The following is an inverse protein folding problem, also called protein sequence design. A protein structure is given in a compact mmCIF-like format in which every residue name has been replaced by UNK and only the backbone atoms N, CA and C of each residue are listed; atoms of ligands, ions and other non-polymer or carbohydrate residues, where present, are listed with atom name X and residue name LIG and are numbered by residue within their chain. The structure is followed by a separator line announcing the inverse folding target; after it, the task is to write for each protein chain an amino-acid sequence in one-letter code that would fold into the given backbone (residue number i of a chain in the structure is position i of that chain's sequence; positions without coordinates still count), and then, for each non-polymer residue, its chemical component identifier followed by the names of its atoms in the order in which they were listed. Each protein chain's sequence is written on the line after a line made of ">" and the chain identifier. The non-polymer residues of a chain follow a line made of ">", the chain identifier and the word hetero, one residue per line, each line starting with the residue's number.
data_IF_167886856317
#
_entry.id   IF_167886856317
#
_cell.length_a   1.000
_cell.length_b   1.000
_cell.length_c   1.000
_cell.angle_alpha   90.00
_cell.angle_beta   90.00
_cell.angle_gamma   90.00
#
_symmetry.space_group_name_H-M   'P 1'
#
loop_
_entity.id
_entity.type
_entity.pdbx_description
1 polymer ?
#
# COMPACT_ATOMS: atom_id res chain seq x y z
N UNK A 1 -9.97 54.14 -33.10
CA UNK A 1 -8.55 53.66 -32.33
C UNK A 1 -9.88 52.67 -31.03
N UNK A 2 -10.26 51.49 -31.68
CA UNK A 2 -11.15 50.75 -31.08
C UNK A 2 -11.18 49.38 -31.72
N UNK A 3 -10.39 48.51 -31.38
CA UNK A 3 -10.62 46.99 -31.48
C UNK A 3 -9.31 46.02 -31.36
N UNK A 4 -8.43 46.28 -30.73
CA UNK A 4 -7.16 45.66 -29.86
C UNK A 4 -7.55 44.71 -28.60
N UNK A 5 -8.48 45.13 -27.93
CA UNK A 5 -9.17 44.51 -26.48
C UNK A 5 -9.02 43.03 -26.37
N UNK A 6 -10.10 42.36 -27.37
CA UNK A 6 -10.51 41.13 -27.24
C UNK A 6 -9.85 40.23 -27.26
N UNK A 7 -8.69 40.47 -28.96
CA UNK A 7 -8.24 39.28 -28.96
C UNK A 7 -6.68 39.13 -27.72
N UNK A 8 -6.33 40.39 -27.24
CA UNK A 8 -6.10 39.94 -25.98
C UNK A 8 -6.23 39.25 -24.59
N UNK A 9 -7.38 39.50 -24.43
CA UNK A 9 -7.92 38.85 -23.25
C UNK A 9 -8.09 37.44 -23.62
N UNK A 10 -8.85 37.14 -24.68
CA UNK A 10 -9.07 35.33 -25.41
C UNK A 10 -7.54 35.11 -25.74
N UNK A 11 -6.10 35.32 -25.83
CA UNK A 11 -4.92 34.96 -25.87
C UNK A 11 -4.55 34.61 -24.09
N UNK A 12 -4.91 35.53 -23.41
CA UNK A 12 -4.95 35.70 -21.47
C UNK A 12 -5.35 34.10 -21.25
N UNK A 13 -7.05 34.33 -21.70
CA UNK A 13 -7.93 32.96 -20.91
C UNK A 13 -7.29 31.49 -21.81
N UNK A 14 -6.93 31.80 -23.09
CA UNK A 14 -6.18 30.18 -23.43
C UNK A 14 -5.38 29.60 -22.85
N UNK A 15 -3.90 30.82 -22.99
CA UNK A 15 -3.19 30.58 -21.58
C UNK A 15 -3.23 29.98 -20.53
N UNK A 16 -4.59 31.19 -19.41
CA UNK A 16 -4.86 30.40 -18.09
C UNK A 16 -5.30 28.97 -18.09
N UNK A 17 -6.16 28.30 -19.34
CA UNK A 17 -6.92 27.05 -19.63
C UNK A 17 -5.76 26.04 -19.56
N UNK A 18 -5.14 26.91 -20.22
CA UNK A 18 -3.72 25.79 -20.63
C UNK A 18 -2.93 25.26 -19.10
N UNK A 19 -2.32 26.80 -18.50
CA UNK A 19 -1.66 26.48 -17.46
C UNK A 19 -2.65 25.84 -15.89
N UNK A 20 -3.78 25.61 -16.05
CA UNK A 20 -4.56 24.99 -14.99
C UNK A 20 -4.22 23.57 -15.79
N UNK A 21 -4.61 23.16 -16.53
CA UNK A 21 -4.86 21.80 -17.21
C UNK A 21 -3.38 21.12 -17.27
N UNK A 22 -2.23 22.14 -17.66
CA UNK A 22 -1.16 21.44 -17.01
C UNK A 22 -0.88 20.82 -15.78
N UNK A 23 -1.10 22.04 -14.90
CA UNK A 23 -1.28 22.14 -13.54
C UNK A 23 -1.89 20.47 -12.95
N UNK A 24 -2.81 20.48 -13.56
CA UNK A 24 -4.17 19.20 -12.92
C UNK A 24 -3.56 17.91 -13.42
N UNK A 25 -2.80 17.93 -14.60
CA UNK A 25 -2.06 16.75 -15.24
C UNK A 25 -1.03 16.29 -14.48
N UNK A 26 0.14 17.54 -13.99
CA UNK A 26 1.10 17.60 -12.86
C UNK A 26 0.98 16.78 -11.78
N UNK A 27 -0.50 17.43 -10.95
CA UNK A 27 -1.03 17.23 -9.73
C UNK A 27 -1.31 15.29 -9.94
N UNK A 28 -2.12 15.12 -11.11
CA UNK A 28 -2.62 13.90 -11.25
C UNK A 28 -1.28 12.35 -11.46
N UNK A 29 -0.36 13.08 -12.23
CA UNK A 29 0.76 12.65 -11.95
C UNK A 29 1.48 12.07 -10.70
N UNK A 30 1.81 13.49 -9.89
CA UNK A 30 2.41 13.39 -8.47
C UNK A 30 1.78 12.44 -7.91
N UNK A 31 0.01 12.70 -7.62
CA UNK A 31 -0.42 11.47 -7.18
C UNK A 31 -0.45 10.48 -7.66
N UNK A 32 -0.40 9.74 -8.39
CA UNK A 32 -0.33 8.55 -9.04
C UNK A 32 0.57 8.32 -8.67
N UNK A 33 2.30 8.91 -8.92
CA UNK A 33 3.59 8.74 -8.76
C UNK A 33 3.74 8.20 -7.21
N UNK A 34 3.34 9.49 -6.17
CA UNK A 34 2.67 9.14 -4.21
C UNK A 34 2.31 7.87 -4.43
N UNK A 35 1.87 7.14 -4.87
CA UNK A 35 0.45 6.06 -4.93
C UNK A 35 1.80 4.80 -5.22
N UNK A 36 3.11 4.67 -5.78
CA UNK A 36 3.73 3.97 -6.13
C UNK A 36 4.82 3.40 -4.55
N UNK A 37 5.54 2.44 -4.88
CA UNK A 37 6.52 2.07 -3.95
C UNK A 37 7.36 3.05 -3.71
N UNK A 38 7.94 3.74 -4.62
CA UNK A 38 8.79 4.43 -4.81
C UNK A 38 8.18 5.90 -4.34
N UNK A 39 7.43 6.34 -4.69
CA UNK A 39 6.86 7.33 -4.46
C UNK A 39 6.59 7.60 -2.62
N UNK A 40 6.24 6.46 -2.05
CA UNK A 40 6.01 5.74 -0.72
C UNK A 40 7.14 6.33 -0.17
N UNK A 41 8.11 5.48 -0.65
CA UNK A 41 9.55 5.54 -0.30
C UNK A 41 9.91 7.00 0.03
N UNK A 42 9.71 7.51 -0.96
CA UNK A 42 10.75 9.17 -0.99
C UNK A 42 10.00 10.35 -0.09
N UNK A 43 8.19 10.00 0.05
CA UNK A 43 7.57 10.23 1.43
C UNK A 43 8.05 10.29 2.30
N UNK A 44 7.81 9.28 3.05
CA UNK A 44 8.10 9.03 3.85
C UNK A 44 10.16 9.12 4.41
N UNK A 45 11.04 9.03 2.99
CA UNK A 45 12.46 9.60 3.10
C UNK A 45 12.59 11.41 4.12
N UNK A 46 11.25 12.01 3.19
CA UNK A 46 11.38 13.59 3.55
C UNK A 46 11.00 13.12 4.81
N UNK A 47 9.76 12.60 5.21
CA UNK A 47 9.28 12.80 6.80
C UNK A 47 10.02 12.83 7.67
N UNK A 48 10.72 11.41 7.33
CA UNK A 48 12.00 10.99 8.81
C UNK A 48 13.05 11.02 8.26
N UNK A 49 13.15 12.38 7.56
CA UNK A 49 15.08 12.61 7.14
C UNK A 49 15.68 11.55 7.12
N UNK A 50 15.22 10.34 6.26
CA UNK A 50 16.08 8.95 6.24
C UNK A 50 17.60 9.57 5.51
N UNK A 51 18.41 8.75 5.46
CA UNK A 51 19.61 8.78 4.50
C UNK A 51 18.98 7.97 3.12
N UNK A 52 19.54 8.70 1.94
CA UNK A 52 19.97 7.46 1.11
C UNK A 52 19.80 6.07 1.38
N UNK A 53 21.56 5.64 2.03
CA UNK A 53 20.87 4.51 2.05
C UNK A 53 19.82 3.89 3.35
N UNK A 54 19.34 4.44 4.55
CA UNK A 54 17.57 4.23 4.73
C UNK A 54 16.76 4.23 4.07
N UNK A 55 16.24 4.57 3.33
CA UNK A 55 15.73 4.85 2.00
C UNK A 55 15.65 3.98 0.87
N UNK A 56 17.02 3.33 0.40
CA UNK A 56 17.01 2.23 -0.28
C UNK A 56 16.76 0.82 0.18
N UNK A 57 17.18 0.90 1.47
CA UNK A 57 16.48 -0.13 2.71
C UNK A 57 14.88 -0.26 2.61
N UNK A 58 14.52 0.70 2.80
CA UNK A 58 13.33 1.24 2.73
C UNK A 58 12.63 0.49 1.68
N UNK A 59 13.27 0.97 0.38
CA UNK A 59 12.51 0.78 -0.62
C UNK A 59 12.57 -0.85 -1.07
N UNK A 60 13.63 -1.33 -0.70
CA UNK A 60 13.97 -2.87 -0.97
C UNK A 60 13.41 -3.43 -0.05
N UNK A 61 12.35 -3.29 0.89
CA UNK A 61 12.08 -4.31 2.12
C UNK A 61 10.26 -4.10 1.70
N UNK A 62 9.78 -2.54 1.12
CA UNK A 62 8.40 -2.92 0.58
C UNK A 62 8.68 -3.68 -0.45
N UNK A 63 9.01 -3.88 -1.32
CA UNK A 63 8.87 -4.31 -2.58
C UNK A 63 9.16 -6.24 -1.84
N UNK A 64 10.01 -6.26 -1.45
CA UNK A 64 9.68 -7.82 -0.78
C UNK A 64 8.38 -8.50 -0.28
N UNK A 65 8.04 -7.21 0.69
CA UNK A 65 6.01 -7.01 1.19
C UNK A 65 5.35 -7.26 0.47
N UNK A 66 5.58 -6.60 -0.87
CA UNK A 66 4.54 -6.48 -2.09
C UNK A 66 4.55 -7.69 -2.92
N UNK A 67 5.98 -8.19 -2.77
CA UNK A 67 5.58 -9.58 -3.43
C UNK A 67 5.85 -10.75 -2.51
N UNK A 68 5.42 -11.14 -1.47
CA UNK A 68 5.40 -11.73 -0.73
C UNK A 68 3.47 -11.50 -0.59
N UNK A 69 2.95 -10.65 -0.60
CA UNK A 69 1.75 -10.41 -0.61
C UNK A 69 1.12 -11.09 -1.58
N UNK A 70 1.96 -11.02 -2.97
CA UNK A 70 1.31 -11.26 -4.42
C UNK A 70 1.44 -13.05 -4.27
N UNK A 71 2.34 -13.38 -4.13
CA UNK A 71 2.65 -14.88 -3.84
C UNK A 71 1.46 -15.29 -2.95
N UNK A 72 1.24 -14.89 -1.91
CA UNK A 72 0.31 -15.43 -0.95
C UNK A 72 -1.09 -15.10 -1.96
N UNK A 73 -1.59 -14.16 -2.59
CA UNK A 73 -2.70 -13.78 -3.54
C UNK A 73 -2.80 -15.21 -4.63
N UNK A 74 -1.65 -15.38 -4.96
CA UNK A 74 -1.29 -16.16 -5.88
C UNK A 74 -1.67 -18.17 -5.80
N UNK A 75 -1.11 -18.04 -4.19
CA UNK A 75 -1.24 -19.18 -3.48
C UNK A 75 -2.52 -19.71 -3.27
N UNK A 76 -2.95 -18.32 -2.86
CA UNK A 76 -4.45 -18.85 -2.44
C UNK A 76 -5.89 -19.00 -3.69
N UNK A 77 -4.95 -18.26 -4.70
CA UNK A 77 -6.27 -18.64 -5.70
C UNK A 77 -5.69 -20.09 -6.57
N UNK A 78 -4.61 -20.44 -6.72
CA UNK A 78 -3.96 -21.88 -7.46
C UNK A 78 -4.78 -22.88 -6.28
N UNK A 79 -4.28 -23.02 -4.69
CA UNK A 79 -4.37 -23.84 -3.59
C UNK A 79 -6.11 -24.02 -3.57
N UNK A 80 -6.77 -23.06 -3.90
CA UNK A 80 -8.45 -23.30 -3.72
C UNK A 80 -9.19 -24.28 -5.25
N UNK A 81 -8.40 -23.38 -6.00
CA UNK A 81 -9.05 -24.36 -7.20
C UNK A 81 -8.05 -25.91 -7.18
N UNK A 82 -7.47 -26.34 -7.22
CA UNK A 82 -6.42 -27.16 -7.31
C UNK A 82 -7.24 -28.38 -5.66
N UNK A 83 -7.72 -27.77 -5.15
CA UNK A 83 -7.99 -28.61 -3.40
C UNK A 83 -9.08 -28.71 -4.11
N UNK A 84 -9.98 -28.23 -4.78
CA UNK A 84 -12.06 -28.02 -4.78
C UNK A 84 -11.37 -29.36 -6.18
N UNK A 85 -10.99 -29.00 -7.43
CA UNK A 85 -10.96 -30.24 -8.41
C UNK A 85 -10.43 -31.37 -8.16
N UNK A 86 -9.04 -31.60 -7.24
CA UNK A 86 -9.02 -32.89 -6.77
C UNK A 86 -9.79 -34.08 -5.70
N UNK A 87 -10.57 -33.10 -5.00
CA UNK A 87 -11.49 -33.46 -4.28
C UNK A 87 -13.20 -33.55 -4.57
N UNK A 88 -13.28 -33.30 -5.92
CA UNK A 88 -14.51 -33.11 -6.54
C UNK A 88 -15.92 -33.66 -5.82
N UNK A 89 -15.55 -35.01 -5.59
CA UNK A 89 -16.37 -35.84 -5.65
C UNK A 89 -15.90 -37.01 -4.30
N UNK A 90 -15.20 -36.52 -3.20
CA UNK A 90 -14.82 -37.38 -2.10
C UNK A 90 -14.84 -36.77 -0.49
N UNK A 91 -15.30 -35.26 -1.11
CA UNK A 91 -15.75 -34.57 0.34
C UNK A 91 -17.02 -33.53 0.01
N UNK A 92 -17.69 -32.80 1.33
CA UNK A 92 -18.70 -32.05 0.97
C UNK A 92 -17.62 -30.46 0.71
N UNK A 93 -18.96 -29.70 0.15
CA UNK A 93 -18.60 -28.59 -0.14
C UNK A 93 -17.54 -27.49 1.50
N UNK A 94 -19.03 -27.73 2.18
CA UNK A 94 -18.36 -27.41 3.55
C UNK A 94 -16.77 -27.52 4.26
N UNK A 95 -16.76 -28.99 4.26
CA UNK A 95 -15.10 -29.77 4.55
C UNK A 95 -14.04 -29.36 4.30
N UNK A 96 -14.50 -28.90 2.42
CA UNK A 96 -13.41 -28.74 1.67
C UNK A 96 -12.92 -26.96 1.50
N UNK A 97 -14.18 -26.40 1.96
CA UNK A 97 -14.26 -25.27 2.59
C UNK A 97 -13.05 -24.11 3.94
N UNK A 98 -13.38 -25.79 4.83
CA UNK A 98 -12.71 -25.42 6.51
C UNK A 98 -11.04 -25.85 5.78
N UNK A 99 -11.35 -26.96 5.36
CA UNK A 99 -9.66 -27.43 4.95
C UNK A 99 -8.66 -26.22 4.29
N UNK A 100 -9.62 -25.73 3.36
CA UNK A 100 -8.96 -24.82 2.32
C UNK A 100 -8.35 -23.50 3.10
N UNK A 101 -9.58 -23.18 4.30
CA UNK A 101 -9.58 -21.93 5.23
C UNK A 101 -8.13 -22.32 5.76
N UNK A 102 -8.17 -23.59 6.38
CA UNK A 102 -7.00 -23.35 7.35
C UNK A 102 -5.47 -23.48 6.84
N UNK A 103 -5.55 -23.94 5.73
CA UNK A 103 -3.98 -23.95 4.80
C UNK A 103 -3.41 -22.51 4.28
N UNK A 104 -5.01 -21.86 3.89
CA UNK A 104 -4.45 -20.19 3.69
C UNK A 104 -4.31 -19.31 4.90
N UNK A 105 -5.03 -19.64 5.97
CA UNK A 105 -4.62 -19.07 7.26
C UNK A 105 -3.19 -19.39 7.84
N UNK A 106 -2.52 -20.58 7.79
CA UNK A 106 -1.26 -20.63 7.63
C UNK A 106 -0.24 -20.34 6.82
N UNK A 107 -0.58 -19.88 6.12
CA UNK A 107 0.13 -19.42 5.30
C UNK A 107 0.42 -18.06 4.92
N UNK A 108 -0.81 -17.42 5.59
CA UNK A 108 -1.20 -15.81 5.82
C UNK A 108 -0.25 -15.83 7.02
N UNK A 109 -0.55 -16.75 7.98
CA UNK A 109 0.34 -16.63 9.59
C UNK A 109 2.08 -16.15 9.12
N UNK A 110 2.29 -17.65 8.54
CA UNK A 110 4.07 -17.81 7.90
C UNK A 110 4.05 -16.00 7.01
N UNK A 111 3.49 -15.74 6.23
CA UNK A 111 3.96 -14.64 5.01
C UNK A 111 3.62 -13.39 6.25
N UNK A 112 2.82 -13.22 7.44
CA UNK A 112 2.84 -12.30 8.18
C UNK A 112 4.12 -12.18 9.10
N UNK A 113 4.45 -13.48 9.65
CA UNK A 113 5.30 -13.57 10.48
C UNK A 113 7.11 -13.16 9.85
N UNK A 114 7.09 -13.39 8.32
CA UNK A 114 8.16 -12.90 7.50
C UNK A 114 8.36 -11.20 7.47
N UNK A 115 6.89 -10.58 7.35
CA UNK A 115 6.47 -9.40 7.20
C UNK A 115 6.97 -8.80 8.30
N UNK A 116 6.70 -9.28 9.65
CA UNK A 116 7.20 -8.55 10.88
C UNK A 116 8.66 -8.43 11.01
N UNK A 117 9.13 -9.41 10.27
CA UNK A 117 10.71 -9.68 10.83
C UNK A 117 11.25 -8.84 9.45
N UNK A 118 11.04 -8.50 8.73
CA UNK A 118 11.20 -7.42 7.86
C UNK A 118 11.15 -6.00 8.15
N UNK A 119 9.74 -5.78 8.81
CA UNK A 119 9.41 -4.18 9.69
C UNK A 119 10.48 -3.86 10.69
N UNK A 120 10.91 -4.73 11.98
CA UNK A 120 11.76 -4.57 12.90
C UNK A 120 13.30 -4.46 12.17
N UNK A 121 13.70 -5.38 11.65
CA UNK A 121 15.22 -4.81 10.61
C UNK A 121 15.23 -3.52 10.28
N UNK A 122 14.37 -3.13 9.52
CA UNK A 122 14.03 -1.76 8.82
C UNK A 122 14.35 -0.33 9.77
N UNK A 123 13.32 -1.00 11.37
CA UNK A 123 12.84 -0.29 12.12
C UNK A 123 14.37 0.13 12.85
N UNK A 124 14.78 -1.05 12.96
CA UNK A 124 16.72 -1.02 13.74
C UNK A 124 17.38 -0.23 13.03
N UNK A 125 17.37 0.23 11.40
CA UNK A 125 17.89 1.02 11.11
C UNK A 125 18.04 2.54 11.19
N UNK A 126 16.71 2.74 12.20
CA UNK A 126 16.49 4.25 11.94
C UNK A 126 16.97 4.64 13.66
N UNK A 127 17.34 5.80 13.83
CA UNK A 127 17.95 6.46 14.70
C UNK A 127 16.60 6.69 15.54
N UNK A 128 16.89 7.09 16.74
CA UNK A 128 15.96 7.35 18.11
C UNK A 128 14.79 8.27 17.47
N UNK A 129 15.18 9.28 17.15
CA UNK A 129 15.05 10.48 16.47
C UNK A 129 13.68 10.25 15.23
N UNK A 130 14.00 9.33 14.50
CA UNK A 130 13.85 8.85 13.26
C UNK A 130 12.64 8.28 13.81
N UNK A 131 12.81 6.92 14.95
CA UNK A 131 11.48 6.02 15.16
C UNK A 131 10.60 6.93 15.79
N UNK A 132 10.90 8.21 16.67
CA UNK A 132 10.29 8.92 17.47
C UNK A 132 8.88 9.26 16.47
N UNK A 133 9.00 10.31 14.98
CA UNK A 133 8.95 10.94 13.89
C UNK A 133 8.17 9.32 13.36
N UNK A 134 8.26 7.92 12.85
CA UNK A 134 7.63 7.50 12.78
C UNK A 134 6.60 7.02 13.76
N UNK A 135 6.85 6.75 14.64
CA UNK A 135 5.84 6.43 15.78
C UNK A 135 4.58 7.25 15.67
N UNK A 136 5.21 8.85 15.99
CA UNK A 136 4.23 10.06 16.29
C UNK A 136 2.92 10.11 14.94
N UNK A 137 3.83 9.42 13.34
CA UNK A 137 2.63 9.61 12.20
C UNK A 137 1.99 8.34 12.40
N UNK A 138 2.46 7.12 12.85
CA UNK A 138 1.88 6.16 13.28
C UNK A 138 0.46 6.18 14.37
N UNK A 139 0.97 7.35 15.00
CA UNK A 139 -0.58 7.52 15.83
C UNK A 139 -1.24 8.81 15.61
N UNK A 140 -0.88 9.47 14.95
CA UNK A 140 -1.84 10.60 13.99
C UNK A 140 -3.01 9.86 12.99
N UNK A 141 -2.31 9.07 11.99
CA UNK A 141 -3.01 8.15 11.11
C UNK A 141 -3.68 7.71 12.06
N UNK A 142 -3.42 6.46 12.74
CA UNK A 142 -4.16 6.06 13.91
C UNK A 142 -4.57 6.65 15.17
N UNK A 143 -5.21 7.63 15.30
CA UNK A 143 -6.35 7.72 16.62
C UNK A 143 -6.64 6.10 17.16
N UNK A 144 -6.34 5.73 18.07
CA UNK A 144 -6.41 4.43 19.09
C UNK A 144 -7.42 4.05 19.11
N UNK A 145 -7.98 3.59 17.45
CA UNK A 145 -9.19 3.15 17.06
C UNK A 145 -8.98 1.72 17.10
N UNK A 146 -9.55 1.24 18.56
CA UNK A 146 -9.57 -0.50 18.93
C UNK A 146 -10.10 -1.44 17.74
N UNK A 147 -10.93 -0.85 16.87
CA UNK A 147 -11.03 -1.64 15.92
C UNK A 147 -10.33 -2.11 15.22
N UNK A 148 -9.16 -2.64 14.63
CA UNK A 148 -8.15 -3.47 14.60
C UNK A 148 -8.45 -4.34 15.40
N UNK A 149 -8.81 -4.78 16.98
CA UNK A 149 -9.48 -6.10 17.42
C UNK A 149 -10.98 -5.40 17.01
N UNK A 150 -11.67 -5.29 15.97
CA UNK A 150 -12.91 -5.69 15.76
C UNK A 150 -13.54 -7.08 16.47
N UNK A 151 -13.77 -7.01 17.23
CA UNK A 151 -14.98 -7.94 17.88
C UNK A 151 -15.46 -8.93 17.11
N UNK A 152 -16.22 -8.22 16.47
CA UNK A 152 -17.02 -8.38 14.99
C UNK A 152 -16.16 -9.21 13.93
N UNK A 153 -15.33 -9.91 13.95
CA UNK A 153 -14.47 -10.99 13.06
C UNK A 153 -14.52 -12.35 13.33
N UNK A 154 -15.52 -12.23 14.98
CA UNK A 154 -15.83 -13.22 15.72
C UNK A 154 -17.47 -13.29 16.12
N UNK A 155 -18.09 -12.32 15.79
CA UNK A 155 -19.61 -12.22 16.24
C UNK A 155 -20.49 -12.40 14.74
N UNK A 156 -19.82 -12.85 13.42
CA UNK A 156 -20.37 -13.70 12.51
C UNK A 156 -20.17 -14.85 12.54
N UNK A 157 -19.13 -15.39 13.01
CA UNK A 157 -19.24 -17.35 13.69
C UNK A 157 -20.45 -18.16 14.61
#
# INVERSE_FOLDING_TARGET
>A
MKQMLPWVLAVFFSFFFIFQQIGYNQEKQRQHYLGTIQGQAELLSQWLDLTADQQKTYHEFRLQIVAAEKEFQDFRKQDAKEFFESNKDTMSAEEKMRIIKERHLKKLMNTKNAELELWSRWIDELTFEQRRKYLEKVFEYRPLDASWYDRDFFDDL
#
